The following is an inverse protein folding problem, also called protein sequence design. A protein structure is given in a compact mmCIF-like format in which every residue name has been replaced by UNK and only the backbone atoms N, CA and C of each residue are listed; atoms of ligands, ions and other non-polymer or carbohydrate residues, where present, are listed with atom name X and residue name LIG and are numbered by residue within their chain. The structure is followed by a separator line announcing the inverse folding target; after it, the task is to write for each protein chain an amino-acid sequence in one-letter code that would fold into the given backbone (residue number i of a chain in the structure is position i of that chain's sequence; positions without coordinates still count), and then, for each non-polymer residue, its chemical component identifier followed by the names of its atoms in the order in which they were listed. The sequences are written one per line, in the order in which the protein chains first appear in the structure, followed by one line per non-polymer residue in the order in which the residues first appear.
data_IF_721706667859
#
_entry.id   IF_721706667859
#
_cell.length_a   1.000
_cell.length_b   1.000
_cell.length_c   1.000
_cell.angle_alpha   90.00
_cell.angle_beta   90.00
_cell.angle_gamma   90.00
#
_symmetry.space_group_name_H-M   'P 1'
#
loop_
_entity.id
_entity.type
_entity.pdbx_description
1 polymer ?
#
# COMPACT_ATOMS: atom_id res chain seq x y z
N UNK A 1 -4.34 29.37 2.94
CA UNK A 1 -3.84 28.41 3.58
C UNK A 1 -3.71 27.37 2.71
N UNK A 2 -2.65 27.00 2.10
CA UNK A 2 -2.93 25.50 0.89
C UNK A 2 -2.11 24.29 2.40
N UNK A 3 -2.89 23.00 2.17
CA UNK A 3 -2.71 21.99 2.83
C UNK A 3 -1.57 21.25 1.88
N UNK A 4 -0.20 21.68 2.30
CA UNK A 4 0.98 20.49 2.61
C UNK A 4 0.48 18.97 2.63
N UNK A 5 1.83 18.26 1.58
CA UNK A 5 1.25 16.78 2.03
C UNK A 5 1.44 16.16 2.95
N UNK A 6 2.52 16.67 4.18
CA UNK A 6 2.37 16.54 5.66
C UNK A 6 0.84 16.84 6.59
N UNK A 7 0.28 18.05 5.89
CA UNK A 7 -1.44 18.31 6.42
C UNK A 7 -2.35 17.36 6.01
N UNK A 8 -1.93 17.58 4.64
CA UNK A 8 -3.22 16.09 4.28
C UNK A 8 -3.39 15.16 4.81
N UNK A 9 -2.51 14.25 4.37
CA UNK A 9 -2.06 13.03 5.64
C UNK A 9 -2.71 12.98 6.66
N UNK A 10 -2.20 13.88 7.62
CA UNK A 10 -2.62 14.06 9.54
C UNK A 10 -4.18 14.70 9.01
N UNK A 11 -4.38 14.94 8.35
CA UNK A 11 -6.05 15.19 7.99
C UNK A 11 -6.54 14.09 7.66
N UNK A 12 -6.53 12.89 6.66
CA UNK A 12 -6.78 11.51 6.39
C UNK A 12 -6.64 10.62 7.49
N UNK A 13 -5.15 10.92 8.47
CA UNK A 13 -5.34 9.56 9.71
C UNK A 13 -5.95 10.34 10.71
N UNK A 14 -6.45 11.64 11.00
CA UNK A 14 -6.81 11.94 12.44
C UNK A 14 -8.68 11.98 12.20
N UNK A 15 -9.02 11.92 10.77
CA UNK A 15 -10.13 11.67 10.07
C UNK A 15 -10.22 10.22 9.86
N UNK A 16 -9.45 9.04 10.25
CA UNK A 16 -9.53 7.52 10.44
C UNK A 16 -10.18 7.43 8.89
N UNK A 17 -9.97 8.02 7.43
CA UNK A 17 -10.93 8.02 6.91
C UNK A 17 -10.13 6.48 6.07
N UNK A 18 -11.29 5.59 5.15
CA UNK A 18 -10.85 4.73 4.50
C UNK A 18 -9.85 4.89 2.90
N UNK A 19 -9.27 4.58 2.23
CA UNK A 19 -8.80 4.73 1.05
C UNK A 19 -9.65 6.02 -0.19
N UNK A 20 -11.32 5.18 -0.03
CA UNK A 20 -11.81 6.03 -1.42
C UNK A 20 -12.43 7.25 -0.12
N UNK A 21 -12.50 7.23 0.68
CA UNK A 21 -12.59 8.46 0.80
C UNK A 21 -12.05 9.22 0.90
N UNK A 22 -10.67 9.11 1.58
CA UNK A 22 -9.47 9.94 1.11
C UNK A 22 -9.26 10.72 -0.30
N UNK A 23 -9.48 9.64 -0.97
CA UNK A 23 -9.48 10.07 -2.33
C UNK A 23 -10.22 11.09 -2.74
N UNK A 24 -10.81 10.97 -2.19
CA UNK A 24 -12.70 11.24 -2.65
C UNK A 24 -12.15 12.96 -1.45
N UNK A 25 -11.69 13.27 -1.14
CA UNK A 25 -11.26 14.27 0.27
C UNK A 25 -10.29 15.11 -0.56
N UNK A 26 -8.69 14.42 -1.01
CA UNK A 26 -8.16 14.92 -1.61
C UNK A 26 -8.69 15.26 -3.26
N UNK A 27 -9.23 14.92 -3.51
CA UNK A 27 -9.90 15.68 -4.96
C UNK A 27 -11.04 16.71 -4.77
N UNK A 28 -11.86 16.63 -3.44
CA UNK A 28 -12.84 18.22 -3.03
C UNK A 28 -11.82 19.56 -3.10
N UNK A 29 -10.69 19.06 -2.06
CA UNK A 29 -9.63 20.39 -1.84
C UNK A 29 -9.14 20.31 -3.29
N UNK A 30 -8.57 20.00 -4.29
CA UNK A 30 -7.54 19.88 -5.27
C UNK A 30 -8.31 20.64 -6.19
N UNK A 31 -10.10 20.57 -6.28
CA UNK A 31 -10.48 20.80 -7.18
C UNK A 31 -11.12 22.77 -6.33
N UNK A 32 -11.30 22.59 -5.24
CA UNK A 32 -10.72 24.43 -4.75
C UNK A 32 -9.99 24.87 -4.48
N UNK A 33 -8.80 24.85 -5.17
CA UNK A 33 -7.80 24.63 -5.45
C UNK A 33 -6.82 24.94 -3.65
N UNK A 34 -6.89 24.20 -2.92
CA UNK A 34 -6.96 24.37 -1.42
C UNK A 34 -5.14 22.90 -0.98
N UNK A 35 -4.69 22.67 -2.32
CA UNK A 35 -3.60 21.61 -2.18
C UNK A 35 -2.76 22.96 -2.60
N UNK A 36 -1.27 22.24 -1.72
CA UNK A 36 -0.10 22.84 -2.47
C UNK A 36 0.80 22.31 -3.46
N UNK A 37 1.11 22.94 -4.49
CA UNK A 37 2.01 22.54 -5.27
C UNK A 37 2.46 20.66 -5.38
N UNK A 38 2.52 19.99 -5.99
CA UNK A 38 3.49 18.68 -5.48
C UNK A 38 2.60 17.29 -4.25
N UNK A 39 1.30 18.16 -4.14
CA UNK A 39 0.68 17.32 -2.97
C UNK A 39 -0.43 16.59 -3.79
N UNK A 40 0.23 15.46 -3.71
CA UNK A 40 -0.92 14.22 -4.28
C UNK A 40 -2.36 13.81 -3.15
N UNK A 41 -3.34 12.82 -3.63
CA UNK A 41 -4.04 12.40 -2.69
C UNK A 41 -3.96 10.33 -3.27
N UNK A 42 -2.81 10.50 -4.28
CA UNK A 42 -2.83 9.12 -4.54
C UNK A 42 -2.00 8.03 -3.79
N UNK A 43 -1.76 8.21 -2.80
CA UNK A 43 -0.70 7.77 -1.92
C UNK A 43 -1.00 6.14 -2.14
N UNK A 44 -2.35 5.28 -1.63
CA UNK A 44 -2.08 4.10 -2.21
C UNK A 44 -2.16 3.39 -3.50
N UNK A 45 -1.54 4.35 -4.63
CA UNK A 45 -1.21 3.94 -6.15
C UNK A 45 0.19 4.01 -5.71
N UNK A 46 1.24 4.56 -5.03
CA UNK A 46 2.59 4.70 -5.26
C UNK A 46 2.83 3.28 -4.37
N UNK A 47 2.49 3.25 -3.26
CA UNK A 47 3.01 1.95 -2.14
C UNK A 47 2.97 0.71 -2.80
N UNK A 48 1.62 0.71 -3.56
CA UNK A 48 1.55 -0.80 -4.55
C UNK A 48 2.36 -0.93 -5.52
N UNK A 49 3.30 0.53 -6.32
CA UNK A 49 3.62 0.24 -7.51
C UNK A 49 5.44 0.21 -7.02
N UNK A 50 5.70 0.34 -5.79
CA UNK A 50 6.93 -0.31 -5.35
C UNK A 50 6.95 -1.89 -4.64
N UNK A 51 6.01 -1.88 -4.83
CA UNK A 51 5.86 -3.69 -4.35
C UNK A 51 5.93 -4.65 -5.72
N UNK A 52 5.40 -3.88 -6.78
CA UNK A 52 4.96 -4.27 -7.85
C UNK A 52 6.27 -5.11 -8.30
N UNK A 53 7.53 -5.00 -8.55
CA UNK A 53 8.94 -5.58 -8.45
C UNK A 53 9.33 -7.10 -8.20
N UNK A 54 8.57 -7.02 -6.80
CA UNK A 54 8.32 -8.26 -6.21
C UNK A 54 7.39 -9.43 -6.83
N UNK A 55 6.70 -8.98 -7.66
CA UNK A 55 5.60 -9.71 -7.91
C UNK A 55 5.35 -10.36 -9.32
N UNK A 56 5.84 -11.42 -10.13
CA UNK A 56 5.90 -12.04 -11.12
C UNK A 56 4.34 -12.92 -11.63
N UNK A 57 3.14 -12.07 -12.33
CA UNK A 57 1.86 -12.12 -12.91
C UNK A 57 1.41 -11.79 -14.00
N UNK A 58 0.44 -12.38 -14.58
CA UNK A 58 -0.34 -11.93 -15.53
C UNK A 58 -1.80 -11.41 -14.78
N UNK A 59 -1.05 -9.83 -15.39
CA UNK A 59 -2.64 -8.77 -15.01
C UNK A 59 -3.45 -9.25 -14.33
N UNK A 60 -3.75 -9.92 -14.19
CA UNK A 60 -5.05 -10.42 -13.00
C UNK A 60 -4.85 -11.20 -11.56
N UNK A 61 -3.50 -12.07 -11.80
CA UNK A 61 -3.07 -13.00 -10.69
C UNK A 61 -1.73 -13.40 -10.48
N UNK A 62 -1.31 -12.80 -9.51
CA UNK A 62 0.12 -13.04 -9.46
C UNK A 62 0.50 -14.71 -9.04
N UNK A 63 1.02 -15.11 -9.79
CA UNK A 63 2.02 -16.82 -9.47
C UNK A 63 2.96 -16.97 -8.39
N UNK A 64 3.57 -15.84 -8.47
CA UNK A 64 5.00 -16.09 -8.01
C UNK A 64 5.31 -14.70 -7.47
N UNK A 65 5.85 -14.32 -5.55
CA UNK A 65 6.01 -13.34 -5.29
C UNK A 65 7.25 -13.77 -4.71
N UNK A 66 8.54 -12.64 -4.71
CA UNK A 66 9.47 -13.14 -4.34
C UNK A 66 9.49 -12.24 -2.47
N UNK A 67 9.12 -13.26 -1.70
CA UNK A 67 9.21 -13.34 -0.18
C UNK A 67 10.12 -12.30 0.49
N UNK A 68 11.65 -13.20 -0.08
CA UNK A 68 12.78 -12.36 1.05
C UNK A 68 12.64 -10.88 0.27
N UNK A 69 12.37 -10.60 -1.01
CA UNK A 69 12.66 -9.47 -1.58
C UNK A 69 11.83 -8.27 -0.59
N UNK A 70 10.36 -8.82 -0.67
CA UNK A 70 9.55 -7.98 0.27
C UNK A 70 9.42 -7.92 1.76
N UNK A 71 9.73 -8.77 2.61
CA UNK A 71 9.86 -8.85 3.99
C UNK A 71 11.50 -8.00 3.85
N UNK A 72 13.08 -8.08 2.98
CA UNK A 72 13.47 -7.03 2.85
C UNK A 72 13.27 -5.46 2.84
N UNK A 73 12.40 -5.39 2.00
CA UNK A 73 11.74 -4.12 1.64
C UNK A 73 11.36 -3.24 3.12
N UNK A 74 10.80 -4.15 3.49
CA UNK A 74 10.15 -3.93 4.85
C UNK A 74 11.08 -4.11 6.20
N UNK A 75 12.24 -4.50 6.37
CA UNK A 75 13.46 -4.84 7.53
C UNK A 75 13.24 -5.54 7.92
N UNK A 76 12.19 -6.18 7.54
CA UNK A 76 11.86 -7.53 8.34
C UNK A 76 12.60 -8.99 8.32
N UNK A 77 13.39 -9.68 8.97
CA UNK A 77 14.03 -10.86 9.01
C UNK A 77 13.25 -12.12 8.54
N UNK A 78 12.99 -12.61 7.34
CA UNK A 78 12.70 -14.13 6.79
C UNK A 78 12.53 -15.26 7.23
N UNK A 79 12.31 -16.21 8.07
CA UNK A 79 13.15 -17.72 8.34
C UNK A 79 11.54 -18.60 7.48
N UNK A 80 11.78 -18.83 6.62
CA UNK A 80 11.08 -19.71 5.77
C UNK A 80 11.04 -20.86 6.15
N UNK A 81 11.82 -21.64 7.62
CA UNK A 81 11.77 -22.44 8.83
C UNK A 81 10.12 -22.30 9.45
N UNK A 82 9.95 -21.27 10.16
CA UNK A 82 9.10 -20.95 11.16
C UNK A 82 8.31 -20.49 10.35
N UNK A 83 8.20 -19.80 9.31
CA UNK A 83 6.96 -19.24 8.55
C UNK A 83 6.95 -19.52 7.27
N UNK A 84 5.47 -18.89 6.39
CA UNK A 84 5.29 -19.59 5.36
C UNK A 84 4.31 -18.09 4.77
N UNK A 85 4.86 -17.17 3.77
CA UNK A 85 4.73 -15.95 3.27
C UNK A 85 3.38 -16.35 2.26
N UNK A 86 1.79 -16.00 2.43
CA UNK A 86 1.38 -16.37 1.29
C UNK A 86 0.39 -14.47 0.45
N UNK A 87 0.81 -14.44 -0.52
CA UNK A 87 0.29 -12.82 -0.94
C UNK A 87 -0.52 -13.36 -2.07
N UNK A 88 -1.50 -12.63 -1.81
CA UNK A 88 -2.83 -12.80 -2.45
C UNK A 88 -3.01 -11.24 -3.10
N UNK A 89 -3.46 -11.12 -4.67
CA UNK A 89 -3.30 -9.98 -5.13
C UNK A 89 -5.10 -10.05 -5.65
N UNK A 90 -5.35 -8.73 -5.92
CA UNK A 90 -6.76 -8.53 -6.64
C UNK A 90 -6.09 -8.01 -6.95
N UNK A 91 -7.55 -7.24 -8.41
CA UNK A 91 -7.63 -5.99 -8.82
C UNK A 91 -7.36 -4.50 -8.29
N UNK A 92 -7.74 -4.52 -7.10
CA UNK A 92 -8.45 -3.32 -6.22
C UNK A 92 -7.11 -3.12 -4.94
N UNK A 93 -6.26 -4.22 -4.95
CA UNK A 93 -5.58 -4.63 -3.78
C UNK A 93 -4.68 -5.74 -3.17
N UNK A 94 -3.53 -5.53 -2.83
CA UNK A 94 -2.30 -6.87 -2.39
C UNK A 94 -2.47 -6.70 -1.18
N UNK A 95 -2.65 -8.37 -0.72
CA UNK A 95 -2.55 -8.82 0.74
C UNK A 95 -1.75 -9.75 0.69
N UNK A 96 -0.76 -9.48 1.52
CA UNK A 96 0.00 -10.68 2.67
C UNK A 96 -0.33 -11.23 3.77
N UNK A 97 -0.37 -12.50 3.95
CA UNK A 97 -0.63 -13.52 5.11
C UNK A 97 0.94 -13.83 4.96
N UNK A 98 0.99 -14.03 6.53
CA UNK A 98 2.17 -14.68 7.17
C UNK A 98 1.43 -15.68 8.37
N UNK A 99 1.90 -17.40 7.88
CA UNK A 99 1.38 -17.93 8.56
C UNK A 99 2.79 -19.17 9.37
N UNK A 100 2.60 -19.08 10.54
CA UNK A 100 3.39 -20.18 11.69
C UNK A 100 3.73 -21.45 10.78
N UNK A 101 4.40 -21.84 10.20
CA UNK A 101 4.68 -23.70 9.49
C UNK A 101 3.83 -24.43 11.05
N UNK A 102 4.33 -24.08 12.34
CA UNK A 102 4.05 -25.11 13.39
C UNK A 102 2.11 -25.71 13.34
N UNK A 103 1.97 -24.41 12.62
CA UNK A 103 0.28 -24.90 13.24
C UNK A 103 -0.28 -25.84 12.02
N UNK A 104 -0.65 -27.25 12.96
CA UNK A 104 -1.18 -28.49 12.75
C UNK A 104 -2.65 -27.98 13.22
#
# INVERSE_FOLDING_TARGET
ELFSQGELNDLVRDLNLPKDAAEVLGSRLKSKNLLAPGTTFAWYLHREKELLPFFEGRREMVFRGDTVGVMGFFGIEYDATEWRFIIVSSKSSLKGVLLHNGDK
#
